data_IF_511696404612
#
_entry.id   IF_511696404612
#
_cell.length_a   1.000
_cell.length_b   1.000
_cell.length_c   1.000
_cell.angle_alpha   90.00
_cell.angle_beta   90.00
_cell.angle_gamma   90.00
#
_symmetry.space_group_name_H-M   'P 1'
#
loop_
_entity.id
_entity.type
_entity.pdbx_description
1 polymer ?
#
# COMPACT_ATOMS: atom_id res chain seq x y z
N UNK A 1 5.54 -37.34 -6.90
CA UNK A 1 5.68 -35.95 -7.50
C UNK A 1 4.30 -34.98 -7.06
N UNK A 2 4.51 -34.40 -5.56
CA UNK A 2 3.45 -33.52 -4.96
C UNK A 2 3.23 -32.41 -5.84
N UNK A 3 2.42 -32.26 -6.58
CA UNK A 3 1.99 -31.04 -7.33
C UNK A 3 1.66 -30.26 -6.21
N UNK A 4 2.38 -29.06 -6.15
CA UNK A 4 1.59 -27.49 -5.46
C UNK A 4 1.00 -27.77 -5.79
N UNK A 5 -0.56 -27.38 -5.49
CA UNK A 5 -1.56 -26.86 -5.67
C UNK A 5 -1.20 -25.28 -4.95
N UNK A 6 -1.31 -24.13 -6.18
CA UNK A 6 -1.51 -22.80 -4.89
C UNK A 6 -2.84 -22.23 -5.35
N UNK A 7 -3.09 -22.34 -3.59
CA UNK A 7 -4.39 -22.00 -2.96
C UNK A 7 -4.06 -19.88 -3.45
N UNK A 8 -5.46 -20.28 -3.63
CA UNK A 8 -5.74 -18.25 -3.51
C UNK A 8 -6.44 -18.51 -2.20
N UNK A 9 -5.98 -17.54 -0.96
CA UNK A 9 -6.65 -16.98 0.03
C UNK A 9 -7.54 -15.66 -0.27
N UNK A 10 -8.93 -16.06 0.01
CA UNK A 10 -10.07 -14.93 -0.04
C UNK A 10 -9.63 -14.28 1.06
N UNK A 11 -9.42 -12.72 1.23
CA UNK A 11 -9.34 -12.62 2.95
C UNK A 11 -10.78 -11.38 2.91
N UNK A 12 -11.49 -11.72 3.70
CA UNK A 12 -12.41 -10.56 3.96
C UNK A 12 -12.34 -8.75 4.05
N UNK A 13 -10.87 -8.99 4.89
CA UNK A 13 -10.59 -7.65 5.30
C UNK A 13 -9.32 -7.38 4.50
N UNK A 14 -8.94 -6.01 4.45
CA UNK A 14 -7.12 -5.74 3.69
C UNK A 14 -7.06 -4.92 4.64
N UNK A 15 -5.56 -4.70 5.04
CA UNK A 15 -4.99 -3.68 5.81
C UNK A 15 -4.18 -2.96 4.60
N UNK A 16 -3.90 -1.67 5.26
CA UNK A 16 -2.45 -1.31 4.44
C UNK A 16 -1.95 -0.97 5.22
N UNK A 17 -0.64 -1.35 4.13
CA UNK A 17 0.96 -1.38 4.27
C UNK A 17 1.46 -0.24 4.13
N UNK A 18 1.90 0.86 4.55
CA UNK A 18 3.00 1.83 4.09
C UNK A 18 3.89 2.24 4.90
N UNK A 19 5.33 2.41 3.90
CA UNK A 19 6.81 2.91 4.36
C UNK A 19 6.36 4.37 4.85
N UNK A 20 6.85 4.32 6.27
CA UNK A 20 6.76 5.56 6.72
C UNK A 20 8.50 6.07 7.34
N UNK A 21 8.64 7.89 6.95
CA UNK A 21 9.67 7.73 7.12
C UNK A 21 9.73 8.85 8.68
N UNK A 22 10.38 8.20 9.73
CA UNK A 22 9.80 9.06 11.23
C UNK A 22 11.26 9.90 11.82
N UNK A 23 12.40 9.50 11.12
CA UNK A 23 13.53 10.87 11.52
C UNK A 23 14.44 10.93 10.62
N UNK A 24 15.20 11.74 10.11
CA UNK A 24 15.70 12.18 8.73
C UNK A 24 17.17 11.42 8.89
N UNK A 25 17.40 10.30 9.43
CA UNK A 25 18.40 9.15 9.10
C UNK A 25 18.32 8.45 8.31
N UNK A 26 17.42 8.90 7.23
CA UNK A 26 16.86 7.98 5.96
C UNK A 26 16.25 6.95 6.18
N UNK A 27 16.13 6.37 7.37
CA UNK A 27 15.19 4.95 8.15
C UNK A 27 13.78 4.97 7.28
N UNK A 28 13.17 4.19 6.85
CA UNK A 28 11.56 3.73 7.27
C UNK A 28 11.20 2.27 7.77
N UNK A 29 9.97 2.83 8.26
CA UNK A 29 9.52 1.64 8.57
C UNK A 29 8.32 1.61 7.63
N UNK A 30 7.96 0.43 7.24
CA UNK A 30 7.22 -0.46 6.97
C UNK A 30 5.67 -0.58 8.01
N UNK A 31 4.51 -0.26 8.19
CA UNK A 31 3.99 0.43 8.75
C UNK A 31 2.51 -1.09 8.90
N UNK A 32 1.61 -1.58 9.09
CA UNK A 32 0.62 -2.50 9.17
C UNK A 32 -0.69 -0.97 9.66
N UNK A 33 -1.49 -0.44 8.50
CA UNK A 33 -2.71 -0.28 9.14
C UNK A 33 -3.96 -0.79 8.78
N UNK A 34 -4.68 -1.44 10.47
CA UNK A 34 -5.34 -2.06 9.97
C UNK A 34 -7.32 -1.26 9.27
N UNK A 35 -7.59 -2.10 8.50
CA UNK A 35 -8.71 -1.30 8.40
C UNK A 35 -10.20 -0.93 9.10
N UNK A 36 -10.88 0.08 9.06
CA UNK A 36 -11.96 0.42 9.66
C UNK A 36 -12.96 1.08 8.83
N UNK A 37 -14.32 0.38 8.86
CA UNK A 37 -15.31 0.91 7.84
C UNK A 37 -15.47 2.24 8.02
N UNK A 38 -15.23 3.35 8.87
CA UNK A 38 -15.18 4.48 8.90
C UNK A 38 -13.89 5.49 9.29
N UNK A 39 -13.67 6.57 8.18
CA UNK A 39 -12.47 7.08 7.71
C UNK A 39 -11.92 7.81 8.79
N UNK A 40 -13.12 8.43 10.06
CA UNK A 40 -12.38 8.97 11.20
C UNK A 40 -11.55 7.89 11.97
N UNK A 41 -12.31 7.04 12.22
CA UNK A 41 -11.52 5.79 13.40
C UNK A 41 -10.81 5.83 12.48
N UNK A 42 -10.19 4.95 11.45
CA UNK A 42 -9.18 4.63 10.11
C UNK A 42 -8.27 5.80 10.42
N UNK A 43 -8.42 7.10 10.47
CA UNK A 43 -7.38 8.28 10.71
C UNK A 43 -6.74 8.54 12.10
N UNK A 44 -7.75 8.22 13.11
CA UNK A 44 -7.31 8.51 14.13
C UNK A 44 -6.21 7.17 14.71
N UNK A 45 -6.74 6.00 14.30
CA UNK A 45 -5.94 4.83 15.32
C UNK A 45 -4.54 4.91 13.89
N UNK A 46 -4.09 4.84 12.54
CA UNK A 46 -3.47 4.84 11.91
C UNK A 46 -2.03 6.03 12.28
N UNK A 47 -2.90 7.44 12.56
CA UNK A 47 -2.70 8.35 13.43
C UNK A 47 -1.59 7.98 14.68
N UNK A 48 -2.42 7.29 15.73
CA UNK A 48 -1.76 6.60 17.19
C UNK A 48 -0.75 5.28 16.56
N UNK A 49 -0.83 4.73 15.73
CA UNK A 49 0.61 3.62 15.05
C UNK A 49 1.87 4.44 14.34
N UNK A 50 1.44 5.35 13.73
CA UNK A 50 2.47 5.62 13.23
C UNK A 50 3.36 7.02 14.40
N UNK A 51 2.70 7.48 15.38
CA UNK A 51 3.19 8.46 16.80
C UNK A 51 3.75 7.56 17.38
N UNK A 52 3.79 6.17 17.24
CA UNK A 52 4.33 5.00 18.30
C UNK A 52 5.28 4.64 17.63
N UNK A 53 5.60 4.95 16.97
CA UNK A 53 6.97 4.36 15.90
C UNK A 53 8.37 5.30 16.94
N UNK A 54 8.84 3.83 17.08
CA UNK A 54 10.27 4.50 17.67
C UNK A 54 11.21 4.30 16.75
N UNK A 55 12.14 5.53 16.49
CA UNK A 55 12.98 5.95 15.65
C UNK A 55 14.09 4.87 15.92
N UNK A 56 14.47 4.28 16.86
CA UNK A 56 15.75 4.05 17.55
C UNK A 56 15.66 2.15 17.09
N UNK A 57 14.26 2.16 17.05
CA UNK A 57 14.32 0.69 16.68
C UNK A 57 15.02 0.17 15.34
N UNK A 58 15.08 -1.40 15.12
CA UNK A 58 15.32 -1.99 13.97
C UNK A 58 14.35 -1.69 12.86
N UNK A 59 13.92 -1.35 11.98
CA UNK A 59 12.99 -0.98 11.13
C UNK A 59 12.43 -2.56 10.22
N UNK A 60 13.32 -3.53 10.64
CA UNK A 60 13.21 -4.88 10.02
C UNK A 60 12.66 -5.76 11.01
N UNK A 61 12.40 -5.28 12.10
CA UNK A 61 12.86 -6.42 13.70
C UNK A 61 11.49 -7.55 13.32
N UNK A 62 10.22 -6.68 12.60
CA UNK A 62 9.14 -8.03 12.61
C UNK A 62 9.08 -8.60 11.32
N UNK A 63 9.80 -8.19 10.42
CA UNK A 63 10.62 -9.21 9.17
C UNK A 63 11.35 -10.08 9.51
N UNK A 64 12.30 -9.95 10.62
CA UNK A 64 13.06 -11.15 11.03
C UNK A 64 12.72 -12.01 12.44
N UNK A 65 11.42 -11.39 12.38
CA UNK A 65 10.63 -12.77 13.43
C UNK A 65 9.51 -13.68 13.00
N UNK A 66 9.72 -13.44 11.53
CA UNK A 66 8.42 -13.65 10.58
C UNK A 66 7.01 -13.56 11.03
N UNK A 67 6.76 -12.58 11.21
CA UNK A 67 5.64 -11.65 11.36
C UNK A 67 5.05 -11.33 10.54
N UNK A 68 5.74 -10.88 9.39
CA UNK A 68 5.03 -9.95 8.12
C UNK A 68 4.66 -10.99 6.99
N UNK A 69 3.22 -11.43 7.49
CA UNK A 69 2.68 -12.09 6.41
C UNK A 69 2.00 -10.51 6.19
N UNK A 70 2.31 -10.18 4.81
CA UNK A 70 1.47 -9.08 3.79
C UNK A 70 0.81 -10.04 2.70
N UNK A 71 0.44 -11.04 2.85
CA UNK A 71 -0.53 -11.47 2.28
C UNK A 71 -1.71 -11.12 1.98
N UNK A 72 -2.48 -10.28 3.47
CA UNK A 72 -3.75 -9.36 3.46
C UNK A 72 -3.47 -8.06 3.22
N UNK A 73 -2.52 -7.46 2.82
CA UNK A 73 -2.24 -6.05 2.08
C UNK A 73 -2.06 -5.50 1.57
N UNK A 74 -2.90 -4.19 0.93
CA UNK A 74 -2.28 -3.47 -0.42
C UNK A 74 -0.92 -2.33 0.07
N UNK A 75 -0.45 -2.67 -0.42
CA UNK A 75 0.74 -1.40 -0.14
C UNK A 75 0.91 -0.26 -0.54
N UNK A 76 0.80 0.75 0.10
CA UNK A 76 0.53 2.01 -0.21
C UNK A 76 1.98 2.76 0.04
N UNK A 77 2.32 3.43 -1.34
CA UNK A 77 3.46 4.25 -0.99
C UNK A 77 3.30 5.97 -1.34
N UNK A 78 3.73 6.95 -0.73
CA UNK A 78 3.49 8.07 -1.20
C UNK A 78 5.31 8.82 -1.97
N UNK A 79 4.70 9.32 -2.94
CA UNK A 79 5.55 10.67 -3.29
C UNK A 79 5.37 11.97 -4.18
N UNK A 80 4.88 12.56 -2.48
CA UNK A 80 4.77 13.60 -2.02
C UNK A 80 4.77 15.03 -2.96
N UNK A 81 6.36 14.91 -3.63
CA UNK A 81 7.05 15.51 -4.18
C UNK A 81 6.81 15.24 -5.64
N UNK A 82 6.17 14.25 -6.35
CA UNK A 82 6.56 13.94 -7.63
C UNK A 82 5.63 13.77 -8.53
N UNK A 83 5.14 14.48 -9.05
CA UNK A 83 4.32 14.55 -10.33
C UNK A 83 4.36 13.75 -10.99
N UNK A 84 3.78 12.57 -11.62
CA UNK A 84 4.20 11.69 -12.54
C UNK A 84 2.87 11.78 -13.51
N UNK A 85 3.31 10.92 -15.14
CA UNK A 85 2.30 10.77 -15.25
C UNK A 85 2.45 8.85 -15.58
N UNK A 86 3.61 8.38 -15.94
CA UNK A 86 3.84 7.00 -15.71
C UNK A 86 4.62 6.71 -14.65
N UNK A 87 4.70 5.59 -13.48
CA UNK A 87 5.87 4.95 -12.34
C UNK A 87 5.90 3.80 -12.37
N UNK A 88 6.83 3.15 -12.65
CA UNK A 88 6.97 1.93 -12.46
C UNK A 88 7.77 1.62 -11.17
N UNK A 89 7.28 0.53 -10.07
CA UNK A 89 8.08 0.53 -9.43
C UNK A 89 8.45 -1.40 -9.38
N UNK A 90 9.71 -1.34 -9.05
CA UNK A 90 10.76 -3.21 -9.08
C UNK A 90 10.08 -3.27 -7.82
N UNK A 91 9.35 -4.90 -8.53
CA UNK A 91 9.06 -5.72 -7.16
C UNK A 91 10.04 -7.04 -6.81
N UNK A 92 10.62 -7.12 -5.79
CA UNK A 92 10.90 -8.71 -5.58
C UNK A 92 10.01 -9.59 -5.90
N UNK A 93 10.66 -10.47 -7.05
CA UNK A 93 9.45 -11.57 -6.93
C UNK A 93 9.91 -12.73 -5.71
N UNK A 94 10.87 -12.97 -5.44
CA UNK A 94 11.76 -14.36 -5.06
C UNK A 94 10.94 -14.65 -3.66
N UNK A 95 10.14 -14.15 -2.86
CA UNK A 95 9.35 -14.28 -1.83
C UNK A 95 7.82 -14.45 -1.34
N UNK A 96 7.30 -14.65 -3.31
CA UNK A 96 5.96 -14.97 -3.41
C UNK A 96 5.13 -13.68 -2.99
N UNK A 97 5.58 -11.94 -2.92
CA UNK A 97 4.82 -11.23 -2.79
C UNK A 97 3.95 -10.45 -3.95
N UNK A 98 2.48 -11.03 -3.44
CA UNK A 98 1.59 -10.92 -4.68
C UNK A 98 0.77 -9.75 -4.16
N UNK A 99 1.23 -8.83 -3.45
CA UNK A 99 0.19 -7.74 -2.71
C UNK A 99 -0.02 -6.87 -4.05
N UNK A 100 -0.87 -6.05 -4.11
CA UNK A 100 -0.96 -4.68 -5.17
C UNK A 100 -0.20 -3.84 -4.19
N UNK A 101 0.86 -3.19 -4.77
CA UNK A 101 1.50 -2.11 -5.12
C UNK A 101 0.83 -0.88 -5.14
N UNK A 102 0.41 0.03 -4.42
CA UNK A 102 -0.50 1.29 -4.71
C UNK A 102 0.74 2.69 -4.73
N UNK A 103 1.03 3.61 -5.33
CA UNK A 103 1.98 4.57 -5.67
C UNK A 103 0.89 5.66 -5.65
N UNK A 104 0.99 7.22 -4.84
CA UNK A 104 0.34 7.87 -4.87
C UNK A 104 1.58 9.12 -5.11
N UNK A 105 1.00 10.13 -6.25
CA UNK A 105 2.00 10.97 -6.37
C UNK A 105 1.30 12.54 -6.17
N UNK A 106 2.51 13.33 -6.02
CA UNK A 106 2.18 14.88 -5.98
C UNK A 106 0.56 15.83 -6.20
N UNK A 107 0.01 15.65 -5.47
CA UNK A 107 -1.68 16.28 -5.64
C UNK A 107 -1.22 17.96 -6.16
N UNK A 108 -1.74 18.19 -7.26
CA UNK A 108 -1.82 19.39 -8.08
C UNK A 108 -3.36 19.87 -8.46
N UNK A 109 -3.16 21.65 -8.84
CA UNK A 109 -4.86 21.87 -9.49
C UNK A 109 -4.18 21.79 -11.25
N UNK A 110 -5.36 20.98 -11.76
CA UNK A 110 -5.36 21.30 -12.97
C UNK A 110 -6.86 21.70 -13.15
N UNK A 111 -7.04 23.10 -13.68
CA UNK A 111 -8.27 23.08 -14.20
C UNK A 111 -9.65 23.23 -13.32
N UNK A 112 -8.81 24.18 -12.18
CA UNK A 112 -9.80 24.41 -10.96
C UNK A 112 -9.75 23.12 -10.47
N UNK A 113 -9.43 21.78 -10.50
CA UNK A 113 -9.59 20.77 -9.63
C UNK A 113 -8.41 20.15 -9.10
N UNK A 114 -8.53 19.79 -8.34
CA UNK A 114 -7.43 18.81 -7.29
C UNK A 114 -6.98 17.40 -7.84
N UNK A 115 -5.99 17.19 -8.72
CA UNK A 115 -5.68 15.97 -8.85
C UNK A 115 -4.57 15.42 -8.59
N UNK A 116 -4.32 14.00 -8.26
CA UNK A 116 -3.27 13.46 -7.93
C UNK A 116 -3.19 11.84 -9.08
N UNK A 117 -1.47 11.87 -9.47
CA UNK A 117 -1.60 10.44 -10.43
C UNK A 117 -1.52 9.44 -9.19
N UNK A 118 -2.47 8.22 -9.37
CA UNK A 118 -1.94 7.09 -9.00
C UNK A 118 -1.54 5.70 -9.79
N UNK A 119 -0.65 5.05 -9.28
CA UNK A 119 -0.11 4.00 -10.33
C UNK A 119 -0.35 2.90 -9.45
N UNK A 120 -0.74 1.66 -10.19
CA UNK A 120 -0.42 0.63 -9.82
C UNK A 120 0.00 -0.63 -10.13
N UNK A 121 0.40 -1.66 -9.11
CA UNK A 121 1.48 -2.19 -9.73
C UNK A 121 0.60 -3.64 -9.75
N UNK A 122 0.34 -5.02 -9.97
CA UNK A 122 -0.62 -6.05 -9.67
C UNK A 122 0.03 -7.24 -10.23
N UNK A 123 -0.47 -8.38 -9.51
CA UNK A 123 -0.34 -9.76 -10.45
C UNK A 123 -1.23 -9.82 -11.72
N UNK A 124 -0.84 -9.99 -12.59
CA UNK A 124 -1.70 -10.44 -13.83
C UNK A 124 -2.52 -11.72 -13.25
N UNK A 125 -1.84 -12.52 -12.82
CA UNK A 125 -2.68 -13.76 -12.84
C UNK A 125 -3.99 -13.79 -11.43
N UNK A 126 -4.14 -12.66 -10.96
CA UNK A 126 -5.54 -12.11 -9.55
C UNK A 126 -6.23 -11.04 -10.51
N UNK A 127 -5.39 -10.09 -11.39
CA UNK A 127 -6.35 -8.74 -11.31
C UNK A 127 -6.08 -8.64 -12.81
N UNK A 128 -7.23 -8.49 -13.52
CA UNK A 128 -6.63 -7.74 -15.18
C UNK A 128 -7.70 -6.44 -15.28
N UNK A 129 -7.45 -6.09 -16.04
CA UNK A 129 -7.86 -4.54 -16.76
C UNK A 129 -9.04 -3.98 -16.45
N UNK A 130 -10.43 -5.33 -16.05
CA UNK A 130 -11.51 -4.80 -15.32
C UNK A 130 -11.71 -4.61 -14.06
N UNK A 131 -10.92 -5.38 -13.45
CA UNK A 131 -10.89 -5.52 -12.36
C UNK A 131 -10.19 -3.75 -11.69
N UNK A 132 -8.73 -3.78 -12.53
CA UNK A 132 -8.28 -1.89 -12.49
C UNK A 132 -9.08 -0.98 -12.68
N UNK A 133 -9.98 -1.01 -13.75
CA UNK A 133 -10.94 -0.14 -14.22
C UNK A 133 -12.26 0.51 -13.07
N UNK A 134 -12.57 -1.08 -12.48
CA UNK A 134 -13.38 -1.42 -11.18
C UNK A 134 -13.06 0.08 -10.24
N UNK A 135 -11.52 -0.84 -9.71
CA UNK A 135 -10.84 -0.03 -8.72
C UNK A 135 -10.98 1.75 -8.58
N UNK A 136 -10.44 2.22 -10.07
CA UNK A 136 -9.72 3.10 -10.38
C UNK A 136 -11.62 4.08 -10.12
N UNK A 137 -12.53 3.55 -10.78
CA UNK A 137 -13.92 4.19 -10.88
C UNK A 137 -14.27 4.52 -9.16
N UNK A 138 -14.15 3.54 -8.75
CA UNK A 138 -14.72 3.50 -7.09
C UNK A 138 -13.83 4.61 -6.44
N UNK A 139 -12.20 4.38 -6.86
CA UNK A 139 -11.46 5.50 -6.22
C UNK A 139 -11.87 6.93 -6.03
N UNK A 140 -12.74 7.06 -7.62
CA UNK A 140 -13.22 8.63 -8.33
C UNK A 140 -14.33 8.85 -7.73
N UNK A 141 -15.29 7.65 -7.03
CA UNK A 141 -16.33 8.01 -6.55
C UNK A 141 -16.33 8.47 -5.17
N UNK A 142 -15.15 7.73 -4.59
CA UNK A 142 -15.25 8.37 -3.11
C UNK A 142 -14.64 9.74 -2.82
N UNK A 143 -13.72 9.85 -3.95
CA UNK A 143 -13.02 11.29 -4.27
C UNK A 143 -13.55 12.75 -4.89
N UNK A 144 -15.03 12.58 -4.60
CA UNK A 144 -16.36 13.46 -5.10
C UNK A 144 -16.78 13.74 -4.08
#
# INVERSE_FOLDING_TARGET
>A
RKTKMNYMDVVDMIAVATPIKVADNGRFFTVRLPWYPDFKTFYTEAKAIISGIDPDKDPYEAEKTGGSDLLDVVLLSATPDLYFTSLTCTQEHRHGGNYPLMNAGKAVIRGGVLVMPIAMTIHHGFIDGHHLSLFYKKVEEFLK
#
